data_IF_465404704122
#
_entry.id   IF_465404704122
#
_cell.length_a   1.000
_cell.length_b   1.000
_cell.length_c   1.000
_cell.angle_alpha   90.00
_cell.angle_beta   90.00
_cell.angle_gamma   90.00
#
_symmetry.space_group_name_H-M   'P 1'
#
loop_
_entity.id
_entity.type
_entity.pdbx_description
1 polymer ?
#
# COMPACT_ATOMS: atom_id res chain seq x y z
N UNK A 1 10.96 4.95 -16.48
CA UNK A 1 11.99 4.04 -16.16
C UNK A 1 13.06 4.65 -15.98
N UNK A 2 13.59 6.08 -15.70
CA UNK A 2 13.93 6.66 -14.53
C UNK A 2 15.07 6.12 -12.86
N UNK A 3 13.26 5.22 -12.57
CA UNK A 3 13.65 5.04 -11.43
C UNK A 3 14.79 4.32 -10.82
N UNK A 4 15.23 2.99 -12.26
CA UNK A 4 15.90 2.16 -12.05
C UNK A 4 17.61 2.96 -11.36
N UNK A 5 18.21 3.51 -12.51
CA UNK A 5 19.59 3.83 -12.65
C UNK A 5 20.01 4.56 -11.70
N UNK A 6 19.41 5.57 -10.78
CA UNK A 6 19.81 6.57 -9.29
C UNK A 6 20.03 5.41 -8.43
N UNK A 7 19.03 4.87 -8.22
CA UNK A 7 19.00 3.45 -6.97
C UNK A 7 20.01 2.39 -7.58
N UNK A 8 20.53 1.89 -9.06
CA UNK A 8 21.04 0.94 -8.92
C UNK A 8 22.54 1.81 -8.29
N UNK A 9 22.87 3.10 -9.08
CA UNK A 9 24.26 3.46 -8.59
C UNK A 9 24.43 3.85 -7.52
N UNK A 10 23.25 4.08 -6.46
CA UNK A 10 23.38 4.52 -4.81
C UNK A 10 23.85 2.90 -4.22
N UNK A 11 22.93 1.84 -5.04
CA UNK A 11 23.41 0.37 -4.44
C UNK A 11 24.56 0.14 -4.85
N UNK A 12 25.54 0.20 -5.89
CA UNK A 12 26.74 0.15 -6.18
C UNK A 12 27.56 1.14 -5.15
N UNK A 13 27.22 2.10 -5.49
CA UNK A 13 28.56 3.35 -4.45
C UNK A 13 28.36 2.77 -2.94
N UNK A 14 27.34 2.22 -2.43
CA UNK A 14 27.40 1.56 -1.14
C UNK A 14 27.36 0.08 -0.71
N UNK A 15 26.79 -0.95 -1.77
CA UNK A 15 27.36 -2.23 -1.02
C UNK A 15 28.45 -2.66 -2.12
N UNK A 16 29.06 -1.75 -2.77
CA UNK A 16 30.45 -2.23 -3.74
C UNK A 16 31.09 -2.74 -4.99
N UNK A 17 31.99 -3.24 -5.05
CA UNK A 17 32.12 -3.88 -6.53
C UNK A 17 31.47 -5.33 -6.66
N UNK A 18 31.47 -6.08 -5.42
CA UNK A 18 30.72 -7.32 -5.85
C UNK A 18 28.77 -7.13 -6.12
N UNK A 19 28.06 -5.95 -5.47
CA UNK A 19 27.01 -5.44 -6.37
C UNK A 19 26.96 -5.03 -7.92
N UNK A 20 28.43 -4.45 -8.01
CA UNK A 20 28.11 -4.25 -9.12
C UNK A 20 28.08 -4.93 -10.41
N UNK A 21 29.02 -6.29 -10.16
CA UNK A 21 29.37 -7.77 -10.61
C UNK A 21 28.03 -8.34 -10.86
N UNK A 22 27.39 -7.90 -9.60
CA UNK A 22 26.31 -9.08 -9.94
C UNK A 22 25.43 -8.56 -11.09
N UNK A 23 24.95 -7.02 -10.50
CA UNK A 23 24.01 -6.21 -11.63
C UNK A 23 24.08 -6.56 -12.88
N UNK A 24 25.52 -6.08 -13.25
CA UNK A 24 26.36 -6.42 -14.48
C UNK A 24 26.09 -7.83 -14.87
N UNK A 25 26.39 -8.87 -14.58
CA UNK A 25 25.79 -10.49 -15.07
C UNK A 25 24.39 -10.33 -14.95
N UNK A 26 23.56 -9.88 -14.52
CA UNK A 26 22.35 -10.12 -14.63
C UNK A 26 22.05 -9.02 -15.93
N UNK A 27 22.55 -7.81 -15.80
CA UNK A 27 22.26 -7.25 -16.95
C UNK A 27 22.62 -8.02 -18.37
N UNK A 28 23.70 -7.89 -18.43
CA UNK A 28 23.82 -8.93 -19.37
C UNK A 28 23.58 -9.89 -19.94
N UNK A 29 23.13 -10.93 -18.77
CA UNK A 29 22.11 -11.77 -19.05
C UNK A 29 21.10 -11.92 -19.66
N UNK A 30 20.38 -10.53 -19.14
CA UNK A 30 19.02 -10.40 -19.57
C UNK A 30 19.10 -9.73 -20.78
N UNK A 31 19.82 -9.11 -21.26
CA UNK A 31 19.83 -7.81 -22.48
C UNK A 31 20.44 -8.92 -23.74
N UNK A 32 21.01 -9.78 -24.05
CA UNK A 32 21.83 -10.55 -24.85
C UNK A 32 20.91 -12.00 -24.72
N UNK A 33 20.35 -12.39 -23.61
CA UNK A 33 19.19 -13.26 -24.06
C UNK A 33 18.43 -13.27 -25.56
N UNK A 34 19.07 -14.18 -26.10
CA UNK A 34 17.95 -14.29 -27.31
C UNK A 34 16.75 -14.48 -27.29
N UNK A 35 16.01 -14.50 -26.05
CA UNK A 35 14.49 -14.34 -25.83
C UNK A 35 14.23 -12.84 -25.53
N UNK A 36 15.08 -12.12 -25.31
CA UNK A 36 14.71 -10.85 -24.63
C UNK A 36 14.52 -10.09 -26.02
N UNK A 37 15.92 -10.12 -26.76
CA UNK A 37 15.85 -9.30 -27.81
C UNK A 37 14.52 -9.86 -28.89
N UNK A 38 14.33 -10.73 -29.63
CA UNK A 38 13.00 -11.29 -29.87
C UNK A 38 12.18 -11.03 -29.25
N UNK A 39 12.05 -11.48 -27.89
CA UNK A 39 10.50 -10.73 -27.38
C UNK A 39 10.36 -9.20 -27.27
N UNK A 40 11.47 -8.11 -27.46
CA UNK A 40 11.47 -6.63 -27.87
C UNK A 40 10.64 -6.40 -29.39
N UNK A 41 11.43 -7.03 -30.08
CA UNK A 41 10.72 -6.80 -31.22
C UNK A 41 9.73 -7.35 -32.00
N UNK A 42 9.52 -8.76 -31.39
CA UNK A 42 7.78 -9.21 -31.08
C UNK A 42 6.71 -8.06 -30.64
N UNK A 43 6.81 -6.95 -29.45
CA UNK A 43 6.29 -6.13 -29.10
C UNK A 43 6.02 -4.92 -30.16
N UNK A 44 7.23 -4.71 -30.08
CA UNK A 44 8.10 -3.04 -30.91
C UNK A 44 7.37 -3.10 -32.14
N UNK A 45 6.97 -3.93 -33.10
CA UNK A 45 6.50 -3.66 -34.70
C UNK A 45 4.84 -3.44 -34.09
N UNK A 46 3.91 -4.01 -33.55
CA UNK A 46 2.42 -3.58 -33.07
C UNK A 46 2.52 -2.71 -31.99
N UNK A 47 3.81 -2.01 -31.57
CA UNK A 47 3.65 -0.64 -30.15
C UNK A 47 3.84 0.20 -31.59
N UNK A 48 4.47 0.40 -32.74
CA UNK A 48 4.66 1.12 -33.46
C UNK A 48 3.43 1.74 -33.86
N UNK A 49 2.54 0.11 -34.57
CA UNK A 49 1.32 0.59 -35.60
C UNK A 49 0.59 1.16 -34.85
N UNK A 50 0.40 0.70 -33.99
CA UNK A 50 -0.66 0.75 -32.35
C UNK A 50 -0.66 2.68 -32.31
N UNK A 51 0.62 2.96 -31.99
CA UNK A 51 0.99 4.42 -31.59
C UNK A 51 0.69 5.17 -33.25
N UNK A 52 1.18 5.23 -34.09
CA UNK A 52 0.54 5.48 -35.04
C UNK A 52 -0.73 5.85 -36.08
N UNK A 53 -1.83 4.42 -35.24
CA UNK A 53 -2.99 4.79 -35.15
C UNK A 53 -3.38 5.76 -34.39
N UNK A 54 -3.13 5.69 -32.98
CA UNK A 54 -3.82 6.66 -32.07
C UNK A 54 -3.12 8.23 -32.45
N UNK A 55 -1.96 8.01 -32.91
CA UNK A 55 -1.55 9.37 -33.29
C UNK A 55 -2.81 10.62 -34.73
N UNK A 56 -3.06 9.48 -35.65
CA UNK A 56 -3.86 9.73 -36.52
C UNK A 56 -4.95 10.12 -36.42
N UNK A 57 -5.85 9.15 -35.19
CA UNK A 57 -6.92 9.37 -34.82
C UNK A 57 -7.49 10.64 -33.71
N UNK A 58 -6.23 11.12 -32.98
CA UNK A 58 -6.41 12.56 -32.37
C UNK A 58 -6.58 13.44 -32.98
N UNK A 59 -7.05 13.73 -33.75
CA UNK A 59 -7.69 15.01 -34.59
C UNK A 59 -9.42 14.34 -34.33
N UNK A 60 -9.46 13.28 -34.24
CA UNK A 60 -11.70 12.91 -33.79
C UNK A 60 -11.33 12.61 -32.43
N UNK A 61 -10.71 11.73 -32.00
CA UNK A 61 -10.90 11.23 -30.43
C UNK A 61 -9.52 11.33 -30.02
N UNK A 62 -9.83 11.99 -28.62
CA UNK A 62 -8.28 11.70 -27.71
C UNK A 62 -8.39 10.72 -26.97
N UNK A 63 -7.50 9.97 -27.75
CA UNK A 63 -7.34 8.47 -26.89
C UNK A 63 -6.47 8.38 -25.92
N UNK A 64 -6.27 7.59 -24.76
CA UNK A 64 -5.15 7.21 -23.73
C UNK A 64 -5.01 5.64 -23.67
N UNK A 65 -3.54 5.15 -23.13
CA UNK A 65 -3.47 3.86 -22.72
C UNK A 65 -3.42 3.91 -21.57
N UNK A 66 -3.80 2.82 -20.27
CA UNK A 66 -3.34 3.16 -19.40
C UNK A 66 -2.92 1.21 -19.26
N UNK A 67 -1.99 1.16 -18.06
CA UNK A 67 -1.83 0.05 -17.25
C UNK A 67 -1.98 -0.51 -15.97
N UNK A 68 -2.89 -1.52 -16.27
CA UNK A 68 -3.21 -1.69 -14.54
C UNK A 68 -2.25 -2.38 -13.69
N UNK A 69 -1.93 -1.86 -12.47
CA UNK A 69 -0.91 -2.80 -11.75
C UNK A 69 -0.99 -4.17 -11.11
N UNK A 70 0.37 -4.65 -11.27
CA UNK A 70 0.37 -5.68 -10.86
C UNK A 70 -0.05 -5.90 -9.29
N UNK A 71 0.62 -5.38 -8.52
CA UNK A 71 0.45 -5.51 -6.98
C UNK A 71 -1.12 -4.88 -6.01
N UNK A 72 -1.66 -5.46 -5.56
CA UNK A 72 -2.79 -5.58 -4.87
C UNK A 72 -2.96 -3.60 -3.89
N UNK A 73 -2.21 -3.45 -3.76
CA UNK A 73 -2.49 -2.14 -3.20
C UNK A 73 -2.23 -1.25 -4.48
N UNK A 74 -1.89 -0.63 -5.23
CA UNK A 74 -1.16 0.03 -6.15
C UNK A 74 -3.14 -0.75 -7.26
N UNK A 75 -3.03 -1.78 -7.51
CA UNK A 75 -4.01 -2.16 -8.20
C UNK A 75 -6.07 -1.82 -7.74
N UNK A 76 -5.46 -1.42 -6.58
CA UNK A 76 -7.01 -1.33 -5.83
C UNK A 76 -6.99 0.48 -5.66
N UNK A 77 -5.79 1.09 -5.28
CA UNK A 77 -6.17 2.42 -4.89
C UNK A 77 -5.58 3.23 -6.01
N UNK A 78 -4.55 2.90 -7.35
CA UNK A 78 -4.58 3.62 -8.80
C UNK A 78 -5.89 4.21 -9.04
N UNK A 79 -6.23 2.95 -8.88
CA UNK A 79 -7.68 2.73 -9.79
C UNK A 79 -8.94 3.69 -8.87
N UNK A 80 -8.80 3.69 -7.62
CA UNK A 80 -10.30 4.50 -6.98
C UNK A 80 -9.92 5.95 -6.94
N UNK A 81 -8.37 6.02 -7.11
CA UNK A 81 -8.19 7.65 -7.00
C UNK A 81 -8.23 8.18 -8.41
N UNK A 82 -7.66 7.41 -9.44
CA UNK A 82 -7.98 7.69 -10.73
C UNK A 82 -9.39 7.90 -11.26
N UNK A 83 -10.40 7.17 -10.56
CA UNK A 83 -11.91 7.24 -10.74
C UNK A 83 -12.00 8.82 -10.13
N UNK A 84 -11.95 8.83 -9.07
CA UNK A 84 -11.80 10.04 -8.61
C UNK A 84 -11.29 11.21 -9.01
N UNK A 85 -10.53 11.33 -9.41
CA UNK A 85 -9.76 12.62 -10.15
C UNK A 85 -10.06 13.01 -11.60
N UNK A 86 -10.51 11.74 -11.93
CA UNK A 86 -11.58 12.04 -13.41
C UNK A 86 -12.38 11.99 -13.09
N UNK A 87 -13.14 12.09 -12.13
CA UNK A 87 -15.06 12.85 -11.51
C UNK A 87 -14.80 14.25 -11.16
N UNK A 88 -13.51 14.69 -10.88
CA UNK A 88 -13.67 15.95 -9.56
C UNK A 88 -12.33 16.65 -9.84
N UNK A 89 -11.54 16.56 -10.93
CA UNK A 89 -10.57 16.79 -11.21
C UNK A 89 -10.30 17.46 -12.73
N UNK A 90 -10.46 16.45 -13.41
CA UNK A 90 -10.39 16.25 -15.22
C UNK A 90 -11.85 17.11 -15.82
N UNK A 91 -11.11 17.79 -16.24
CA UNK A 91 -11.93 18.96 -17.58
C UNK A 91 -12.06 18.16 -18.55
N UNK A 92 -10.82 17.85 -19.16
CA UNK A 92 -10.89 16.89 -20.62
C UNK A 92 -11.59 15.75 -20.43
N UNK A 93 -12.22 15.68 -22.08
CA UNK A 93 -12.64 14.43 -21.94
C UNK A 93 -11.49 13.28 -22.78
N UNK A 94 -11.44 12.61 -22.11
CA UNK A 94 -10.40 11.34 -22.79
C UNK A 94 -11.32 9.64 -23.32
N UNK A 95 -10.91 9.16 -24.45
CA UNK A 95 -11.31 7.78 -24.04
C UNK A 95 -9.82 7.25 -23.62
N UNK A 96 -10.20 6.45 -22.34
CA UNK A 96 -9.55 5.75 -21.69
C UNK A 96 -9.50 4.47 -21.71
N UNK A 97 -8.59 3.53 -22.51
CA UNK A 97 -8.46 2.10 -22.27
C UNK A 97 -7.77 1.42 -21.59
N UNK A 98 -7.75 0.76 -21.37
CA UNK A 98 -6.69 0.55 -19.58
C UNK A 98 -6.34 -1.53 -20.32
N UNK A 99 -5.26 -1.67 -19.56
CA UNK A 99 -4.63 -2.98 -20.21
C UNK A 99 -4.48 -3.55 -19.10
N UNK A 100 -5.17 -4.55 -18.49
CA UNK A 100 -4.66 -5.66 -17.55
C UNK A 100 -3.92 -6.33 -18.09
N UNK A 101 -2.57 -6.66 -16.72
CA UNK A 101 -1.63 -7.54 -16.65
C UNK A 101 -2.39 -9.14 -16.69
N UNK A 102 -1.36 -9.91 -17.12
CA UNK A 102 -1.57 -11.40 -16.98
C UNK A 102 -1.87 -11.88 -15.87
N UNK A 103 -1.10 -11.95 -14.63
CA UNK A 103 -1.18 -12.10 -13.17
C UNK A 103 -1.96 -10.70 -12.54
N UNK A 104 -3.35 -11.62 -12.36
CA UNK A 104 -4.31 -10.17 -11.34
C UNK A 104 -4.14 -10.48 -9.98
N UNK A 105 -4.02 -9.48 -9.50
CA UNK A 105 -3.58 -9.70 -7.71
C UNK A 105 -5.01 -10.31 -7.17
N UNK A 106 -6.16 -9.83 -7.56
CA UNK A 106 -7.33 -10.28 -6.70
C UNK A 106 -8.32 -10.31 -7.96
N UNK A 107 -9.23 -11.24 -8.28
CA UNK A 107 -10.13 -11.69 -9.68
C UNK A 107 -11.11 -10.43 -9.12
N UNK A 108 -11.64 -10.68 -7.67
CA UNK A 108 -13.05 -10.05 -7.48
C UNK A 108 -13.07 -8.30 -7.42
N UNK A 109 -11.64 -7.54 -7.42
CA UNK A 109 -11.49 -6.15 -7.62
C UNK A 109 -11.57 -6.10 -9.17
N UNK A 110 -10.99 -6.96 -9.67
CA UNK A 110 -10.78 -7.23 -11.50
C UNK A 110 -11.95 -6.79 -11.83
N UNK A 111 -12.93 -7.61 -11.72
CA UNK A 111 -14.35 -7.71 -11.61
C UNK A 111 -15.09 -6.31 -11.10
N UNK A 112 -14.81 -5.79 -10.56
CA UNK A 112 -15.17 -4.22 -9.95
C UNK A 112 -14.56 -3.66 -11.20
N UNK A 113 -13.04 -3.43 -11.20
CA UNK A 113 -12.65 -2.39 -12.18
C UNK A 113 -13.59 -2.57 -13.67
N UNK A 114 -13.68 -3.66 -13.96
CA UNK A 114 -14.07 -3.92 -15.87
C UNK A 114 -15.56 -3.03 -15.52
N UNK A 115 -16.19 -3.29 -14.38
CA UNK A 115 -17.94 -2.48 -14.06
C UNK A 115 -17.52 -1.02 -14.87
N UNK A 116 -16.40 -0.21 -14.17
CA UNK A 116 -16.25 1.27 -14.51
C UNK A 116 -15.00 1.79 -15.64
N UNK A 117 -14.22 0.85 -16.23
CA UNK A 117 -13.26 0.94 -17.07
C UNK A 117 -12.97 0.26 -18.31
N UNK A 118 -13.00 0.64 -19.53
CA UNK A 118 -12.55 -0.23 -20.39
C UNK A 118 -11.21 -0.95 -20.54
N UNK A 119 -11.54 -2.58 -20.06
CA UNK A 119 -10.23 -3.12 -20.08
C UNK A 119 -10.02 -4.25 -20.46
N UNK A 120 -8.61 -4.02 -21.38
CA UNK A 120 -8.29 -4.78 -22.47
C UNK A 120 -7.33 -6.13 -21.30
N UNK A 121 -7.58 -7.56 -21.45
CA UNK A 121 -6.53 -8.62 -21.03
C UNK A 121 -5.42 -8.75 -22.20
N UNK A 122 -5.75 -8.26 -22.96
CA UNK A 122 -4.33 -8.89 -24.13
C UNK A 122 -4.00 -7.70 -24.36
N UNK A 123 -2.30 -7.45 -25.02
CA UNK A 123 -1.41 -6.35 -25.40
C UNK A 123 -0.95 -5.58 -24.13
N UNK A 124 -0.88 -6.09 -23.05
CA UNK A 124 -0.28 -4.97 -21.77
C UNK A 124 1.05 -4.96 -22.42
N UNK A 125 1.96 -5.92 -22.83
CA UNK A 125 3.17 -5.58 -23.17
C UNK A 125 3.37 -4.51 -24.57
N UNK A 126 2.42 -5.03 -25.31
CA UNK A 126 2.45 -4.07 -26.63
C UNK A 126 2.15 -2.19 -25.42
N UNK A 127 0.93 -2.62 -24.90
CA UNK A 127 1.57 -1.13 -24.22
C UNK A 127 2.28 -0.56 -23.17
N UNK A 128 3.04 -1.09 -22.63
CA UNK A 128 4.42 -1.38 -22.02
C UNK A 128 5.49 -0.60 -23.06
N UNK A 129 5.51 -1.24 -23.97
CA UNK A 129 6.63 -0.82 -24.89
C UNK A 129 6.23 0.22 -25.43
N UNK A 130 5.28 0.98 -25.80
CA UNK A 130 4.64 1.97 -26.31
C UNK A 130 5.16 3.41 -25.07
N UNK A 131 4.90 3.31 -23.85
CA UNK A 131 5.58 4.14 -22.71
C UNK A 131 6.80 4.19 -22.81
N UNK A 132 7.24 2.57 -23.13
CA UNK A 132 9.38 2.83 -23.15
C UNK A 132 9.36 3.63 -24.34
N UNK A 133 9.08 3.43 -25.70
CA UNK A 133 9.03 4.37 -26.59
C UNK A 133 8.50 5.99 -26.52
N UNK A 134 7.92 6.15 -25.96
CA UNK A 134 7.34 7.50 -25.65
C UNK A 134 8.76 8.15 -24.81
N UNK A 135 8.40 7.43 -23.59
CA UNK A 135 9.90 7.90 -22.63
C UNK A 135 11.37 7.98 -23.34
N UNK A 136 11.53 6.99 -24.14
CA UNK A 136 12.72 7.60 -24.69
C UNK A 136 13.24 8.39 -25.68
N UNK A 137 11.86 9.07 -26.09
CA UNK A 137 11.93 10.05 -27.10
C UNK A 137 11.25 11.54 -26.69
N UNK A 138 11.34 10.96 -25.48
CA UNK A 138 11.02 12.68 -24.30
C UNK A 138 9.59 12.88 -24.90
N UNK A 139 8.61 12.49 -25.51
CA UNK A 139 7.50 13.00 -25.77
C UNK A 139 6.73 12.82 -24.86
N UNK A 140 6.22 14.32 -24.49
CA UNK A 140 5.29 14.48 -23.77
C UNK A 140 4.06 14.30 -24.20
N UNK A 141 3.33 13.29 -24.83
CA UNK A 141 2.12 13.24 -25.73
C UNK A 141 1.08 12.76 -24.18
N UNK A 142 -0.12 12.80 -24.28
CA UNK A 142 -1.33 12.61 -23.46
C UNK A 142 -1.69 10.88 -23.74
N UNK A 143 -0.92 10.12 -24.65
CA UNK A 143 -1.37 8.82 -25.26
C UNK A 143 -1.47 7.74 -23.84
N UNK A 144 -0.16 8.03 -23.35
CA UNK A 144 -0.70 7.09 -21.52
C UNK A 144 -1.22 7.80 -20.95
N UNK A 145 -2.10 7.29 -20.11
CA UNK A 145 -2.63 7.35 -19.00
C UNK A 145 -1.55 7.95 -17.72
N UNK A 146 -1.20 9.07 -16.99
CA UNK A 146 -0.27 9.28 -16.53
C UNK A 146 -0.99 8.26 -15.04
N UNK A 147 0.08 8.24 -14.10
CA UNK A 147 -0.44 7.76 -12.83
C UNK A 147 -1.32 9.02 -12.45
N UNK A 148 -2.77 8.40 -11.46
CA UNK A 148 -3.27 9.64 -10.54
C UNK A 148 -1.89 10.64 -10.01
N UNK A 149 -2.87 11.29 -9.78
CA UNK A 149 -2.02 12.47 -8.85
C UNK A 149 -0.58 12.29 -8.50
N UNK A 150 -0.63 11.05 -7.14
CA UNK A 150 -0.01 10.16 -6.67
C UNK A 150 0.15 9.09 -6.80
N UNK A 151 -0.47 8.19 -7.51
CA UNK A 151 -0.50 6.21 -7.40
C UNK A 151 -1.68 5.81 -6.02
N UNK A 152 -1.05 5.29 -5.15
CA UNK A 152 -1.69 4.87 -4.32
C UNK A 152 -1.95 5.79 -3.06
N UNK A 153 -1.68 7.37 -3.44
CA UNK A 153 -1.88 8.05 -2.02
C UNK A 153 -2.55 9.34 -2.27
N UNK A 154 -3.83 9.98 -1.98
CA UNK A 154 -4.86 10.65 -1.71
C UNK A 154 -4.09 12.35 -1.66
N UNK A 155 -3.19 12.64 -2.05
CA UNK A 155 -2.55 13.93 -1.92
C UNK A 155 -3.53 15.23 -2.10
N UNK A 156 -4.55 14.89 -2.50
CA UNK A 156 -5.83 15.85 -3.18
C UNK A 156 -7.25 15.39 -2.49
N UNK A 157 -6.81 14.59 -0.98
CA UNK A 157 -7.94 14.08 0.02
C UNK A 157 -9.02 13.95 -0.54
N UNK A 158 -9.40 13.47 -1.78
CA UNK A 158 -10.88 13.20 -2.25
C UNK A 158 -11.71 12.23 -1.67
N UNK A 159 -10.84 10.86 -0.52
CA UNK A 159 -11.36 10.22 -0.21
C UNK A 159 -12.13 10.64 0.83
N UNK A 160 -11.61 11.36 1.81
CA UNK A 160 -12.77 11.98 2.89
C UNK A 160 -14.18 12.55 2.42
N UNK A 161 -14.04 12.93 0.97
CA UNK A 161 -15.16 13.98 1.06
C UNK A 161 -15.78 13.06 -0.15
N UNK A 162 -15.62 11.95 -0.78
CA UNK A 162 -16.22 11.44 -1.86
C UNK A 162 -17.09 9.76 -1.57
N UNK A 163 -17.91 9.85 -2.22
CA UNK A 163 -18.08 8.10 -1.58
C UNK A 163 -17.60 7.58 -3.00
N UNK A 164 -17.26 6.10 -2.68
CA UNK A 164 -16.39 4.87 -3.21
C UNK A 164 -17.03 4.87 -4.53
N UNK A 165 -15.87 4.91 -5.50
CA UNK A 165 -16.66 4.46 -7.02
C UNK A 165 -16.92 3.55 -7.41
N UNK A 166 -15.83 1.88 -6.53
CA UNK A 166 -16.22 0.69 -6.83
C UNK A 166 -16.92 0.19 -5.53
N UNK A 167 -17.67 -0.04 -5.86
CA UNK A 167 -18.91 -1.17 -5.12
C UNK A 167 -19.01 -2.65 -5.23
N UNK A 168 -19.52 -2.88 -4.12
CA UNK A 168 -19.89 -4.55 -4.65
C UNK A 168 -21.62 -4.37 -4.83
N UNK A 169 -22.48 -5.24 -5.42
CA UNK A 169 -23.63 -5.30 -5.69
C UNK A 169 -24.35 -6.39 -4.67
N UNK A 170 -25.61 -6.04 -4.74
CA UNK A 170 -26.31 -6.84 -3.94
C UNK A 170 -26.59 -8.30 -3.75
N UNK A 171 -26.59 -8.90 -4.73
CA UNK A 171 -26.01 -10.44 -4.87
C UNK A 171 -24.82 -10.65 -4.24
N UNK A 172 -23.37 -9.65 -4.13
CA UNK A 172 -22.18 -9.97 -3.64
C UNK A 172 -22.45 -9.88 -2.33
N UNK A 173 -23.02 -8.81 -1.61
CA UNK A 173 -23.92 -8.54 -0.22
C UNK A 173 -24.17 -9.82 0.46
N UNK A 174 -25.20 -10.60 -0.60
CA UNK A 174 -26.01 -11.21 -0.24
C UNK A 174 -24.93 -12.67 0.26
N UNK A 175 -24.06 -12.89 -0.77
CA UNK A 175 -22.89 -14.40 -1.11
C UNK A 175 -22.02 -13.80 0.49
N UNK A 176 -21.64 -12.72 0.49
CA UNK A 176 -20.62 -12.57 1.54
C UNK A 176 -21.56 -12.49 3.15
N UNK A 177 -22.88 -12.20 3.25
CA UNK A 177 -23.25 -12.44 4.56
C UNK A 177 -23.52 -14.05 4.85
N UNK A 178 -23.94 -14.81 3.69
CA UNK A 178 -23.89 -16.54 3.63
C UNK A 178 -22.96 -17.50 4.29
N UNK A 179 -21.72 -16.55 3.30
CA UNK A 179 -20.41 -17.06 3.88
C UNK A 179 -19.62 -16.79 5.33
N UNK A 180 -20.19 -15.78 5.91
CA UNK A 180 -20.00 -15.56 6.85
C UNK A 180 -20.65 -16.54 8.35
N UNK A 181 -21.92 -16.83 7.88
CA UNK A 181 -22.61 -17.64 8.58
C UNK A 181 -22.03 -18.75 8.35
N UNK A 182 -21.44 -19.77 7.21
CA UNK A 182 -20.79 -20.44 6.77
C UNK A 182 -19.55 -21.04 7.61
N UNK A 183 -18.99 -19.75 8.24
CA UNK A 183 -17.89 -19.66 9.26
C UNK A 183 -18.42 -19.67 10.70
N UNK A 184 -19.29 -19.52 10.84
CA UNK A 184 -19.76 -19.47 12.21
C UNK A 184 -19.66 -18.06 12.59
N UNK A 185 -19.43 -17.06 11.42
CA UNK A 185 -19.51 -15.33 12.05
C UNK A 185 -20.61 -14.70 11.81
N UNK A 186 -21.09 -13.75 13.37
CA UNK A 186 -22.22 -13.16 13.06
C UNK A 186 -22.42 -12.26 11.94
N UNK A 187 -22.79 -11.83 11.45
CA UNK A 187 -23.14 -10.77 10.21
C UNK A 187 -23.87 -9.30 11.41
N UNK A 188 -24.21 -9.06 12.14
CA UNK A 188 -24.95 -8.27 13.43
C UNK A 188 -24.17 -7.77 14.04
N UNK A 189 -22.91 -8.46 14.48
CA UNK A 189 -21.68 -8.18 15.55
C UNK A 189 -20.48 -7.47 14.72
N UNK A 190 -20.24 -6.50 14.81
CA UNK A 190 -18.77 -5.84 14.05
C UNK A 190 -17.79 -6.48 14.49
N UNK A 191 -17.20 -6.40 12.85
CA UNK A 191 -15.76 -7.26 13.08
C UNK A 191 -14.73 -6.26 12.52
N UNK A 192 -13.21 -7.05 13.24
CA UNK A 192 -12.28 -6.18 13.46
C UNK A 192 -11.40 -7.03 12.27
N UNK A 193 -10.44 -6.14 11.34
CA UNK A 193 -9.55 -7.35 9.98
C UNK A 193 -7.98 -7.28 10.61
N UNK A 194 -7.39 -7.90 11.29
CA UNK A 194 -6.10 -7.67 11.90
C UNK A 194 -5.43 -8.79 10.65
N UNK A 195 -4.72 -7.69 10.20
CA UNK A 195 -3.46 -8.04 9.13
C UNK A 195 -2.04 -7.69 9.46
N UNK A 196 -1.21 -8.59 9.85
CA UNK A 196 0.08 -8.09 10.47
C UNK A 196 1.08 -8.92 9.15
N UNK A 197 1.92 -8.15 8.73
CA UNK A 197 2.55 -8.99 7.21
C UNK A 197 3.78 -9.69 8.21
N UNK A 198 3.91 -10.71 7.19
CA UNK A 198 5.30 -12.02 7.59
C UNK A 198 5.52 -11.91 6.30
N UNK A 199 7.24 -12.76 5.61
CA UNK A 199 7.57 -12.72 4.68
C UNK A 199 6.81 -13.41 3.80
N UNK A 200 5.79 -14.39 3.95
CA UNK A 200 5.33 -15.90 3.60
C UNK A 200 4.89 -15.56 1.73
N UNK A 201 4.17 -14.25 1.93
CA UNK A 201 3.52 -14.04 0.81
C UNK A 201 4.31 -13.38 -0.54
N UNK A 202 5.47 -12.97 0.05
CA UNK A 202 6.29 -11.85 -1.26
C UNK A 202 7.23 -13.45 -1.78
N UNK A 203 7.51 -14.61 -1.09
CA UNK A 203 8.73 -15.16 -1.06
C UNK A 203 7.66 -16.51 -2.18
N UNK A 204 6.59 -16.61 -2.01
CA UNK A 204 5.61 -17.68 -2.55
C UNK A 204 4.89 -17.03 -3.66
N UNK A 205 4.46 -15.97 -3.94
CA UNK A 205 3.76 -15.35 -4.94
C UNK A 205 4.75 -14.95 -5.70
N UNK A 206 5.98 -14.00 -5.63
CA UNK A 206 6.64 -13.56 -6.66
C UNK A 206 8.45 -14.00 -6.44
N UNK A 207 8.52 -15.36 -6.11
CA UNK A 207 9.72 -15.87 -6.40
C UNK A 207 10.77 -15.43 -7.42
N UNK A 208 12.20 -15.38 -6.98
CA UNK A 208 13.25 -14.80 -8.08
C UNK A 208 12.48 -13.41 -8.83
N UNK A 209 11.93 -12.53 -8.37
CA UNK A 209 11.46 -11.05 -8.48
C UNK A 209 12.65 -10.34 -8.11
N UNK A 210 12.74 -10.73 -7.03
CA UNK A 210 13.88 -9.65 -5.93
C UNK A 210 14.41 -10.98 -4.83
N UNK A 211 15.31 -10.09 -4.33
CA UNK A 211 15.57 -10.66 -2.56
C UNK A 211 14.51 -10.30 -1.46
N UNK A 212 13.38 -10.92 -0.97
CA UNK A 212 12.59 -10.12 -0.62
C UNK A 212 13.41 -9.83 0.94
N UNK A 213 14.40 -10.73 1.59
CA UNK A 213 14.96 -10.26 2.67
C UNK A 213 14.78 -8.77 3.09
N UNK A 214 15.86 -8.00 1.98
CA UNK A 214 15.55 -6.57 2.55
C UNK A 214 14.13 -5.80 2.74
N UNK A 215 13.12 -6.59 2.44
CA UNK A 215 11.51 -5.65 3.34
C UNK A 215 11.14 -6.15 4.25
N UNK A 216 12.31 -7.09 4.59
CA UNK A 216 11.54 -7.75 6.36
C UNK A 216 11.82 -6.42 7.17
N UNK A 217 12.16 -5.42 7.10
CA UNK A 217 12.39 -4.54 8.10
C UNK A 217 10.62 -4.03 8.79
N UNK A 218 9.91 -4.29 7.97
CA UNK A 218 8.35 -4.10 8.01
C UNK A 218 7.33 -5.28 8.04
N UNK A 219 8.51 -6.38 8.21
CA UNK A 219 7.20 -7.77 8.96
C UNK A 219 7.18 -7.39 10.23
N UNK A 220 6.09 -8.38 11.07
CA UNK A 220 5.96 -8.40 12.36
C UNK A 220 5.47 -9.75 13.23
N UNK A 221 5.77 -9.70 14.32
CA UNK A 221 5.25 -11.06 15.10
C UNK A 221 3.88 -10.97 15.41
N UNK A 222 2.66 -11.79 14.69
CA UNK A 222 1.69 -12.08 15.02
C UNK A 222 1.08 -12.66 16.21
N UNK A 223 2.04 -12.42 17.08
CA UNK A 223 1.78 -13.34 18.46
C UNK A 223 1.49 -11.99 19.65
N UNK A 224 1.97 -10.66 18.59
CA UNK A 224 2.24 -9.79 19.54
C UNK A 224 1.01 -8.86 19.71
N UNK A 225 0.01 -9.36 18.90
CA UNK A 225 -1.70 -8.64 18.53
C UNK A 225 -2.28 -9.71 19.69
N UNK A 226 -1.80 -11.08 20.23
CA UNK A 226 -3.05 -11.75 20.99
C UNK A 226 -3.43 -10.50 21.87
N UNK A 227 -2.82 -9.98 22.72
CA UNK A 227 -4.19 -9.11 23.85
C UNK A 227 -5.06 -8.35 23.21
N UNK A 228 -4.46 -7.77 22.00
CA UNK A 228 -5.68 -6.65 21.38
C UNK A 228 -6.50 -7.81 20.88
N UNK A 229 -6.30 -8.62 20.29
CA UNK A 229 -7.49 -9.75 19.45
C UNK A 229 -8.29 -10.39 20.67
N UNK A 230 -7.95 -10.90 21.88
CA UNK A 230 -8.34 -10.96 22.98
C UNK A 230 -9.38 -9.75 23.80
N UNK A 231 -8.65 -8.21 23.64
CA UNK A 231 -9.77 -7.51 24.36
C UNK A 231 -10.40 -6.48 23.79
N UNK A 232 -10.66 -6.79 21.91
CA UNK A 232 -11.64 -6.80 21.33
C UNK A 232 -12.60 -8.30 21.35
N UNK A 233 -12.48 -9.36 21.18
CA UNK A 233 -13.12 -10.05 21.52
C UNK A 233 -14.27 -10.53 22.90
N UNK A 234 -13.61 -9.78 23.93
CA UNK A 234 -14.30 -10.24 25.14
C UNK A 234 -15.20 -8.51 25.32
N UNK A 235 -15.06 -7.83 24.24
CA UNK A 235 -15.63 -6.80 24.05
C UNK A 235 -16.53 -6.61 23.06
N UNK A 236 -16.98 -8.12 22.50
CA UNK A 236 -17.93 -8.51 21.45
C UNK A 236 -17.57 -7.96 20.12
N UNK A 237 -16.18 -7.83 19.32
CA UNK A 237 -16.18 -7.62 18.42
C UNK A 237 -15.26 -9.04 17.99
N UNK A 238 -16.09 -9.42 16.70
CA UNK A 238 -15.12 -10.50 15.67
C UNK A 238 -14.01 -10.15 15.27
N UNK A 239 -13.09 -10.76 15.37
CA UNK A 239 -11.57 -10.29 14.90
C UNK A 239 -11.21 -11.89 14.10
N UNK A 240 -11.06 -11.01 12.93
CA UNK A 240 -11.03 -12.15 11.84
C UNK A 240 -9.26 -11.78 11.45
N UNK A 241 -8.23 -12.49 11.72
CA UNK A 241 -6.99 -12.86 10.93
C UNK A 241 -6.82 -12.90 9.50
N UNK A 242 -6.77 -11.81 9.00
CA UNK A 242 -6.05 -11.93 7.22
C UNK A 242 -5.31 -12.83 7.00
N UNK A 243 -5.13 -12.66 5.88
CA UNK A 243 -3.71 -13.06 5.15
C UNK A 243 -4.43 -14.53 3.71
N UNK A 244 -3.10 -13.98 2.89
CA UNK A 244 -3.62 -14.74 1.95
C UNK A 244 -2.51 -16.02 2.01
N UNK A 245 -1.62 -15.67 2.24
CA UNK A 245 -0.26 -16.77 2.38
C UNK A 245 0.77 -16.02 3.77
N UNK A 246 0.68 -17.18 4.85
CA UNK A 246 1.18 -16.73 6.33
C UNK A 246 1.71 -17.57 6.84
N UNK A 247 3.03 -17.61 7.49
CA UNK A 247 3.75 -18.32 8.41
C UNK A 247 3.32 -19.23 9.54
N UNK A 248 2.70 -18.15 10.11
CA UNK A 248 1.73 -18.57 11.70
C UNK A 248 1.02 -18.78 11.42
N UNK A 249 -0.18 -19.69 12.23
CA UNK A 249 -1.50 -19.70 13.10
C UNK A 249 -1.72 -19.36 13.48
N UNK A 250 -2.98 -17.87 13.83
CA UNK A 250 -3.48 -17.36 14.86
C UNK A 250 -4.52 -18.38 15.90
N UNK A 251 -3.75 -18.93 16.89
CA UNK A 251 -4.18 -19.99 17.27
C UNK A 251 -4.43 -19.28 18.76
N UNK A 252 -5.97 -18.49 19.00
CA UNK A 252 -6.53 -18.42 20.01
C UNK A 252 -7.46 -18.86 20.52
N UNK A 253 -7.86 -19.01 21.84
CA UNK A 253 -9.05 -20.01 21.98
C UNK A 253 -10.27 -19.32 22.02
N UNK A 254 -10.75 -18.32 21.29
CA UNK A 254 -11.68 -17.86 21.93
C UNK A 254 -13.03 -17.83 20.46
N UNK A 255 -14.18 -17.94 20.74
CA UNK A 255 -14.91 -17.90 19.84
C UNK A 255 -15.54 -16.78 18.66
N UNK A 256 -15.17 -15.56 19.69
CA UNK A 256 -15.09 -14.48 18.19
C UNK A 256 -13.69 -14.20 17.80
N UNK A 257 -12.57 -15.55 17.98
CA UNK A 257 -11.56 -15.25 17.06
C UNK A 257 -11.98 -15.74 15.97
N UNK A 258 -11.13 -15.55 14.75
CA UNK A 258 -10.90 -16.41 13.43
C UNK A 258 -9.75 -16.37 12.67
N UNK A 259 -9.19 -17.45 12.64
CA UNK A 259 -7.75 -17.38 11.81
C UNK A 259 -8.18 -17.53 9.71
N UNK A 260 -9.22 -16.33 9.55
CA UNK A 260 -9.62 -17.03 7.94
C UNK A 260 -8.38 -16.97 7.24
N UNK A 261 -7.29 -16.59 7.49
CA UNK A 261 -6.31 -16.51 6.41
C UNK A 261 -5.57 -18.08 6.53
N UNK A 262 -5.89 -18.98 7.25
CA UNK A 262 -5.66 -20.59 7.04
C UNK A 262 -7.06 -21.32 7.45
N UNK A 263 -8.07 -20.38 7.40
CA UNK A 263 -9.42 -21.17 6.70
C UNK A 263 -9.51 -21.52 5.09
N UNK A 264 -10.16 -22.75 5.20
CA UNK A 264 -11.00 -22.91 3.75
C UNK A 264 -11.97 -22.02 2.97
N UNK A 265 -12.44 -20.92 3.81
CA UNK A 265 -13.48 -19.76 3.22
C UNK A 265 -12.05 -18.63 2.68
N UNK A 266 -11.20 -18.77 2.72
CA UNK A 266 -10.16 -17.55 2.54
C UNK A 266 -10.52 -17.37 0.46
N UNK A 267 -10.72 -16.27 0.06
CA UNK A 267 -10.98 -16.31 -1.56
C UNK A 267 -10.90 -14.99 -1.47
N UNK A 268 -10.32 -14.64 -3.26
CA UNK A 268 -10.30 -13.13 -3.56
C UNK A 268 -11.71 -12.52 -3.18
N UNK A 269 -12.82 -12.84 -3.17
CA UNK A 269 -13.58 -12.55 -2.90
C UNK A 269 -14.16 -12.06 -1.47
N UNK A 270 -13.77 -12.84 -0.58
CA UNK A 270 -14.00 -12.96 0.45
C UNK A 270 -13.00 -11.74 1.41
N UNK A 271 -11.80 -11.58 0.24
CA UNK A 271 -10.49 -10.37 1.19
C UNK A 271 -11.03 -9.27 0.59
N UNK A 272 -12.40 -9.35 -0.20
CA UNK A 272 -12.53 -7.65 -0.80
C UNK A 272 -14.23 -7.84 0.47
N UNK A 273 -14.89 -8.44 0.40
CA UNK A 273 -16.22 -8.52 1.06
C UNK A 273 -15.67 -8.04 2.72
N UNK A 274 -14.70 -8.91 3.49
CA UNK A 274 -14.52 -8.16 4.44
C UNK A 274 -13.74 -7.16 4.96
N UNK A 275 -12.98 -6.48 3.64
CA UNK A 275 -12.72 -4.67 3.59
C UNK A 275 -13.72 -4.27 3.70
N UNK A 276 -14.66 -4.67 2.86
CA UNK A 276 -16.00 -3.81 2.93
C UNK A 276 -16.58 -3.81 4.33
N UNK A 277 -16.62 -4.78 5.23
CA UNK A 277 -18.16 -5.34 6.18
C UNK A 277 -17.02 -5.02 7.60
N UNK A 278 -15.74 -4.93 7.08
CA UNK A 278 -14.94 -4.44 9.08
C UNK A 278 -15.65 -3.23 9.63
N UNK A 279 -15.73 -2.55 10.61
CA UNK A 279 -15.44 -1.60 11.54
C UNK A 279 -14.35 -0.80 11.00
N UNK A 280 -13.37 -1.62 11.45
CA UNK A 280 -12.06 -1.07 10.80
C UNK A 280 -10.98 -2.23 10.89
N UNK A 281 -9.40 -2.24 10.28
CA UNK A 281 -9.02 -2.77 10.08
C UNK A 281 -7.43 -2.52 11.09
N UNK A 282 -6.76 -3.19 11.31
CA UNK A 282 -5.56 -2.82 12.28
C UNK A 282 -4.34 -3.79 11.06
N UNK A 283 -3.39 -2.52 11.06
CA UNK A 283 -2.67 -3.40 9.44
C UNK A 283 -1.05 -2.52 9.94
N UNK A 284 0.21 -3.16 9.12
CA UNK A 284 1.63 -2.88 9.42
C UNK A 284 1.67 -2.10 7.66
N UNK A 285 0.60 -1.79 6.80
CA UNK A 285 1.44 -0.80 6.12
C UNK A 285 1.36 -2.16 4.71
N UNK A 286 -0.17 -3.27 4.48
CA UNK A 286 0.12 -3.94 3.47
C UNK A 286 -0.67 -3.89 2.31
N UNK A 287 -0.19 -4.24 0.87
CA UNK A 287 -1.23 -4.14 -0.43
C UNK A 287 -2.73 -4.32 0.36
N UNK A 288 -3.09 -5.28 1.23
CA UNK A 288 -4.46 -5.48 1.17
C UNK A 288 -5.42 -4.26 1.95
N UNK A 289 -4.39 -3.51 2.72
CA UNK A 289 -5.12 -1.89 3.06
C UNK A 289 -5.91 -1.04 1.82
N UNK A 290 -5.18 -1.26 0.97
CA UNK A 290 -5.81 -0.67 -0.32
C UNK A 290 -7.73 -0.64 -0.01
N UNK A 291 -8.19 -2.19 0.26
CA UNK A 291 -9.14 -2.58 0.31
C UNK A 291 -9.93 -1.51 0.87
N UNK A 292 -9.70 -1.22 2.47
CA UNK A 292 -10.54 -0.91 3.34
C UNK A 292 -10.76 0.46 3.23
N UNK A 293 -9.26 1.26 2.64
CA UNK A 293 -9.38 2.46 2.49
C UNK A 293 -10.20 3.07 0.85
N UNK A 294 -10.54 2.01 0.44
CA UNK A 294 -11.18 1.86 -0.98
C UNK A 294 -12.43 1.74 -0.49
N UNK A 295 -13.01 1.36 0.30
CA UNK A 295 -14.35 1.18 0.94
C UNK A 295 -14.84 2.45 2.03
N UNK A 296 -13.34 3.61 2.34
CA UNK A 296 -13.32 4.47 3.46
C UNK A 296 -13.91 4.12 4.52
N UNK A 297 -12.81 3.26 5.26
CA UNK A 297 -13.11 2.45 6.62
C UNK A 297 -12.04 3.09 7.46
N UNK A 298 -11.44 3.19 8.49
CA UNK A 298 -10.72 3.46 9.06
C UNK A 298 -9.39 2.62 9.32
N UNK A 299 -8.48 2.44 9.53
CA UNK A 299 -7.59 1.80 9.63
C UNK A 299 -6.16 2.64 10.69
N UNK A 300 -6.32 1.37 11.58
CA UNK A 300 -4.95 1.54 12.73
C UNK A 300 -3.80 1.00 12.17
N UNK A 301 -2.60 1.90 11.85
CA UNK A 301 -1.75 1.40 11.45
C UNK A 301 -0.71 1.30 12.38
N UNK A 302 -0.10 0.08 12.34
CA UNK A 302 0.41 -0.25 13.73
C UNK A 302 2.10 -0.71 13.21
N UNK A 303 3.37 -0.63 14.18
CA UNK A 303 4.33 -1.28 13.64
C UNK A 303 4.75 -0.65 12.60
N UNK A 304 4.44 0.51 11.76
CA UNK A 304 4.67 1.47 10.10
C UNK A 304 5.87 1.41 10.60
N UNK A 305 6.40 1.04 9.23
CA UNK A 305 8.22 1.46 8.76
C UNK A 305 7.82 1.28 6.97
N UNK A 306 8.26 2.15 6.27
CA UNK A 306 8.96 3.92 6.71
C UNK A 306 8.22 4.80 7.02
N UNK A 307 8.14 5.61 8.68
CA UNK A 307 7.56 6.38 9.05
C UNK A 307 7.30 7.78 7.79
N UNK A 308 7.99 8.29 6.67
CA UNK A 308 7.78 8.79 5.41
C UNK A 308 6.39 8.36 4.86
N UNK A 309 5.79 7.08 4.74
CA UNK A 309 5.30 6.35 3.92
C UNK A 309 4.11 6.24 4.95
N UNK A 310 3.57 6.43 5.58
CA UNK A 310 2.25 6.98 6.57
C UNK A 310 1.15 7.61 5.34
N UNK A 311 0.31 6.60 5.55
CA UNK A 311 -1.38 7.64 5.35
C UNK A 311 -1.58 8.65 6.01
N UNK A 312 -1.90 9.69 5.81
CA UNK A 312 -1.57 10.96 6.34
C UNK A 312 -3.50 11.62 5.70
N UNK A 313 -3.86 11.33 4.46
CA UNK A 313 -4.63 11.90 3.78
C UNK A 313 -5.78 11.87 4.33
N UNK A 314 -6.59 10.90 5.56
CA UNK A 314 -7.37 10.76 6.16
C UNK A 314 -7.77 10.86 7.37
N UNK A 315 -9.03 11.44 8.24
CA UNK A 315 -9.34 11.84 9.62
C UNK A 315 -9.43 10.10 10.00
N UNK A 316 -9.39 8.89 9.31
CA UNK A 316 -9.72 7.68 9.86
C UNK A 316 -8.48 6.84 10.19
N UNK A 317 -7.34 7.51 10.61
CA UNK A 317 -6.16 7.12 10.33
C UNK A 317 -5.69 7.21 11.64
N UNK A 318 -4.96 6.16 12.35
CA UNK A 318 -4.29 6.47 13.15
C UNK A 318 -3.40 5.79 13.43
N UNK A 319 -2.07 6.22 13.20
CA UNK A 319 -0.69 5.26 12.86
C UNK A 319 0.10 5.18 14.16
N UNK A 320 1.17 4.50 14.76
CA UNK A 320 2.48 3.75 15.39
C UNK A 320 2.86 3.22 14.98
N UNK A 321 4.55 3.26 15.23
CA UNK A 321 5.52 3.18 14.21
C UNK A 321 6.50 2.36 15.08
N UNK A 322 7.77 1.30 14.41
CA UNK A 322 8.43 0.53 15.31
C UNK A 322 9.59 1.61 16.13
N UNK A 323 9.79 1.47 17.07
CA UNK A 323 10.79 2.62 17.55
C UNK A 323 12.34 2.04 17.10
N UNK A 324 12.69 3.74 16.86
CA UNK A 324 14.03 3.48 16.26
C UNK A 324 15.13 3.51 17.19
N UNK A 325 15.77 2.57 17.43
CA UNK A 325 17.02 2.71 18.11
C UNK A 325 18.54 2.48 17.23
N UNK A 326 19.04 3.87 18.29
CA UNK A 326 20.24 4.14 17.67
C UNK A 326 21.48 3.03 18.57
N UNK A 327 21.88 1.94 18.22
CA UNK A 327 23.04 0.96 18.65
C UNK A 327 23.76 1.98 19.27
N UNK A 328 25.08 2.77 18.19
CA UNK A 328 26.10 3.93 18.87
C UNK A 328 25.64 4.57 20.00
N UNK A 329 24.90 5.10 19.69
CA UNK A 329 24.18 6.52 20.90
C UNK A 329 23.66 5.91 22.27
N UNK A 330 23.09 4.79 22.20
CA UNK A 330 21.95 4.21 23.06
C UNK A 330 21.07 4.49 23.54
N UNK A 331 20.56 5.32 22.29
CA UNK A 331 19.29 5.91 22.47
C UNK A 331 17.97 5.80 21.82
N UNK A 332 17.01 5.92 21.85
CA UNK A 332 15.67 5.58 21.09
C UNK A 332 15.64 7.46 20.21
N UNK A 333 15.28 7.30 19.14
CA UNK A 333 15.50 8.84 17.85
C UNK A 333 13.94 9.04 17.83
N UNK A 334 14.28 10.35 18.16
CA UNK A 334 13.15 11.27 17.89
C UNK A 334 12.67 11.69 16.25
N UNK A 335 11.36 12.35 15.90
CA UNK A 335 11.64 12.40 14.54
C UNK A 335 12.63 13.42 14.05
N UNK A 336 12.60 14.22 14.84
CA UNK A 336 13.71 15.28 13.85
C UNK A 336 15.34 14.09 13.73
N UNK A 337 15.46 13.53 14.52
CA UNK A 337 16.82 12.54 14.53
C UNK A 337 16.69 11.55 13.39
N UNK A 338 14.86 11.16 13.03
CA UNK A 338 14.93 10.48 11.96
C UNK A 338 14.93 11.28 10.70
N UNK A 339 14.72 12.42 10.53
CA UNK A 339 14.96 13.59 9.34
C UNK A 339 16.43 13.59 9.41
N UNK A 340 17.09 13.90 10.19
CA UNK A 340 18.37 14.84 10.20
C UNK A 340 19.62 13.14 9.45
N UNK A 341 19.47 12.08 10.09
CA UNK A 341 19.82 10.79 9.91
C UNK A 341 19.57 10.30 8.39
N UNK A 342 18.29 10.61 7.53
CA UNK A 342 17.79 10.10 6.35
C UNK A 342 16.98 8.56 6.60
N UNK A 343 17.16 8.65 7.76
CA UNK A 343 16.40 7.04 8.63
C UNK A 343 14.63 6.57 8.22
N UNK A 344 13.89 8.02 7.76
CA UNK A 344 12.37 8.22 7.99
C UNK A 344 12.05 7.66 6.73
N UNK A 345 12.99 7.26 5.79
CA UNK A 345 12.97 7.19 4.50
C UNK A 345 13.86 5.81 3.86
N UNK A 346 14.00 4.90 4.43
CA UNK A 346 14.45 3.68 4.08
C UNK A 346 13.74 2.65 3.79
N UNK A 347 13.97 1.92 2.62
CA UNK A 347 13.35 0.71 1.83
C UNK A 347 13.73 -0.40 1.84
N UNK A 348 14.79 -0.50 2.59
CA UNK A 348 15.74 -1.72 2.60
C UNK A 348 16.20 -1.96 3.92
N UNK A 349 16.14 -3.00 4.47
CA UNK A 349 16.67 -3.68 5.95
C UNK A 349 18.17 -3.54 5.97
N UNK A 350 19.13 -3.51 4.89
CA UNK A 350 20.48 -3.00 4.73
C UNK A 350 20.85 -2.12 5.01
N UNK A 351 19.94 -1.16 5.08
CA UNK A 351 19.97 0.68 5.58
C UNK A 351 19.93 0.83 6.84
N UNK A 352 19.25 0.52 7.52
CA UNK A 352 18.72 0.38 8.97
C UNK A 352 20.40 -0.17 9.77
N UNK A 353 21.06 -1.61 9.39
CA UNK A 353 22.35 -2.00 9.97
C UNK A 353 23.27 -1.28 9.38
N UNK A 354 23.44 -1.00 8.20
CA UNK A 354 24.74 0.24 7.82
C UNK A 354 24.42 1.57 8.34
N UNK A 355 23.53 1.86 9.34
CA UNK A 355 22.85 3.12 10.31
C UNK A 355 23.16 3.11 11.18
N UNK A 356 23.95 1.59 11.67
CA UNK A 356 23.39 0.81 13.36
C UNK A 356 22.26 1.32 13.99
N UNK A 357 21.04 1.31 13.08
CA UNK A 357 19.73 1.25 13.47
C UNK A 357 18.90 -0.17 13.76
N UNK A 358 18.40 -0.22 15.29
CA UNK A 358 17.39 -1.11 15.67
C UNK A 358 16.08 -0.84 15.13
N UNK A 359 15.45 -1.54 14.59
CA UNK A 359 14.42 -1.53 14.70
C UNK A 359 13.29 -2.28 16.05
N UNK A 360 12.27 -1.38 16.68
CA UNK A 360 11.89 -2.26 17.90
C UNK A 360 10.42 -2.31 17.74
N UNK A 361 9.49 -3.17 18.06
CA UNK A 361 8.31 -3.31 17.76
C UNK A 361 7.49 -2.75 18.68
N UNK A 362 6.16 -2.44 18.32
CA UNK A 362 5.43 -1.48 19.44
C UNK A 362 4.97 -2.65 20.33
N UNK A 363 4.81 -2.64 21.86
CA UNK A 363 4.50 -3.55 22.93
C UNK A 363 2.92 -4.19 22.39
N UNK A 364 2.31 -4.86 22.98
CA UNK A 364 1.20 -5.19 23.28
C UNK A 364 0.22 -4.30 24.01
N UNK A 365 1.08 -3.24 24.70
CA UNK A 365 0.08 -2.36 25.25
C UNK A 365 -0.24 -1.12 24.18
N UNK A 366 1.01 -0.28 23.66
CA UNK A 366 0.60 0.65 22.40
C UNK A 366 0.08 -0.17 21.34
N UNK A 367 0.05 -1.24 20.94
CA UNK A 367 -1.14 -1.62 19.91
C UNK A 367 -2.70 -1.46 20.76
N UNK A 368 -2.74 -1.92 22.07
CA UNK A 368 -3.72 -2.38 22.76
C UNK A 368 -4.10 -0.78 22.55
N UNK A 369 -3.85 0.09 23.34
CA UNK A 369 -4.26 1.52 23.72
C UNK A 369 -4.58 2.66 22.34
N UNK A 370 -3.15 2.40 21.45
CA UNK A 370 -4.13 2.42 20.10
C UNK A 370 -5.16 2.24 19.24
N UNK A 371 -5.80 0.98 19.39
CA UNK A 371 -6.68 0.27 19.35
C UNK A 371 -7.96 0.65 19.83
N UNK A 372 -7.90 0.92 21.39
CA UNK A 372 -8.80 2.20 22.38
C UNK A 372 -9.33 3.22 21.45
N UNK A 373 -8.24 4.06 21.20
CA UNK A 373 -8.54 4.97 20.68
C UNK A 373 -9.40 4.93 19.40
N UNK A 374 -9.00 4.15 18.30
CA UNK A 374 -9.70 3.76 17.09
C UNK A 374 -10.86 3.84 17.40
N UNK A 375 -11.50 2.91 18.89
CA UNK A 375 -12.72 2.47 18.92
C UNK A 375 -13.23 3.73 19.33
N UNK A 376 -12.89 4.77 20.34
CA UNK A 376 -13.45 5.91 20.53
C UNK A 376 -13.51 6.83 19.83
N UNK A 377 -12.48 7.15 18.78
CA UNK A 377 -12.74 7.90 17.51
C UNK A 377 -13.96 7.16 17.02
N UNK A 378 -14.10 6.28 16.66
CA UNK A 378 -14.87 5.45 15.49
C UNK A 378 -16.96 6.10 16.45
N UNK A 379 -16.50 5.82 17.69
CA UNK A 379 -17.81 6.01 18.48
C UNK A 379 -18.38 7.36 18.37
N UNK A 380 -17.14 8.48 18.14
CA UNK A 380 -17.42 9.56 18.15
C UNK A 380 -17.45 10.49 17.06
N UNK A 381 -17.37 9.68 15.79
CA UNK A 381 -17.69 10.20 14.19
C UNK A 381 -16.65 10.84 13.94
N UNK A 382 -15.07 10.44 14.77
CA UNK A 382 -13.97 11.84 14.60
C UNK A 382 -13.88 12.44 14.41
N UNK A 383 -14.66 13.15 15.58
CA UNK A 383 -14.40 14.88 16.26
C UNK A 383 -13.75 14.37 17.40
N UNK A 384 -12.76 15.01 16.73
CA UNK A 384 -11.59 15.76 18.14
C UNK A 384 -11.49 16.96 18.34
N UNK A 385 -11.41 16.82 19.87
CA UNK A 385 -10.95 18.60 20.09
C UNK A 385 -9.52 18.68 19.70
N UNK A 386 -9.40 20.16 20.43
CA UNK A 386 -7.88 21.16 20.42
C UNK A 386 -6.91 20.36 21.06
N UNK A 387 -5.91 19.80 19.89
CA UNK A 387 -4.96 18.87 19.60
C UNK A 387 -3.21 19.43 19.44
N UNK A 388 -3.39 19.55 21.18
CA UNK A 388 -1.64 20.13 21.03
C UNK A 388 -0.75 19.34 21.00
N UNK A 389 -1.45 17.76 21.21
CA UNK A 389 0.00 16.48 21.15
C UNK A 389 -0.04 15.98 19.55
N UNK A 390 -1.25 16.14 18.85
CA UNK A 390 -0.85 16.18 17.35
C UNK A 390 0.02 17.17 17.09
N UNK A 391 -0.40 18.54 17.41
CA UNK A 391 0.43 19.59 16.71
C UNK A 391 2.16 19.73 17.13
N UNK A 392 2.32 18.86 18.14
CA UNK A 392 3.70 19.34 18.39
C UNK A 392 3.94 17.79 17.76
N UNK A 393 3.85 16.65 16.93
CA UNK A 393 4.26 15.73 16.67
C UNK A 393 4.21 16.24 15.04
N UNK A 394 3.52 16.99 14.44
CA UNK A 394 3.28 17.01 13.37
C UNK A 394 4.19 18.27 12.99
N UNK A 395 4.57 19.27 13.53
CA UNK A 395 5.63 20.19 13.49
C UNK A 395 6.90 19.47 13.43
N UNK A 396 7.62 18.96 13.80
CA UNK A 396 8.79 18.13 13.61
C UNK A 396 8.33 16.81 12.57
N UNK A 397 7.49 16.43 12.62
CA UNK A 397 7.27 15.58 11.02
C UNK A 397 7.30 16.13 9.28
N UNK A 398 7.95 15.55 8.65
CA UNK A 398 8.47 16.27 7.92
C UNK A 398 7.21 16.11 6.00
N UNK A 399 6.54 17.06 6.32
CA UNK A 399 5.13 16.78 5.97
C UNK A 399 5.29 17.46 4.50
N UNK A 400 6.18 18.11 4.16
CA UNK A 400 6.53 18.91 2.99
C UNK A 400 7.61 17.69 2.20
N UNK A 401 7.97 16.56 2.76
CA UNK A 401 9.10 15.90 2.36
C UNK A 401 8.64 15.73 0.66
N UNK A 402 9.55 16.02 -0.08
CA UNK A 402 9.49 15.41 -1.52
C UNK A 402 10.20 13.93 -2.05
N UNK A 403 10.00 13.19 -2.57
CA UNK A 403 10.56 11.75 -2.32
C UNK A 403 11.66 11.93 -3.43
N UNK A 404 12.89 11.66 -3.17
CA UNK A 404 13.99 11.85 -3.78
C UNK A 404 14.55 10.97 -5.12
N UNK A 405 13.30 10.32 -5.23
CA UNK A 405 13.64 9.26 -6.09
C UNK A 405 12.95 9.78 -7.57
N UNK A 406 11.30 9.62 -7.12
CA UNK A 406 10.12 10.26 -8.14
C UNK A 406 10.37 11.86 -8.18
N UNK A 407 11.02 12.78 -7.48
CA UNK A 407 10.81 13.98 -7.01
C UNK A 407 8.84 14.52 -7.00
N UNK A 408 8.08 13.11 -6.39
CA UNK A 408 6.51 13.28 -6.00
C UNK A 408 6.82 13.41 -4.63
N UNK A 409 5.46 14.88 -4.28
CA UNK A 409 4.96 15.14 -3.21
C UNK A 409 4.45 13.83 -2.31
N UNK A 410 5.32 13.46 -0.87
CA UNK A 410 4.04 12.34 -0.08
C UNK A 410 3.11 12.67 0.81
N UNK A 411 2.73 13.83 1.01
CA UNK A 411 1.64 14.21 1.57
C UNK A 411 0.40 15.00 1.01
N UNK A 412 -0.50 14.84 0.80
CA UNK A 412 -1.58 16.32 0.48
C UNK A 412 -1.68 17.42 2.27
N UNK A 413 -2.76 17.49 1.82
CA UNK A 413 -3.45 18.08 3.75
C UNK A 413 -3.35 16.88 4.84
N UNK A 414 -2.74 16.82 5.71
CA UNK A 414 -2.76 15.85 7.02
C UNK A 414 -4.03 15.80 7.51
N UNK A 415 -4.42 15.01 7.77
CA UNK A 415 -6.13 14.52 8.39
C UNK A 415 -6.03 13.28 9.08
N UNK A 416 -4.53 12.87 8.72
CA UNK A 416 -4.46 11.12 9.77
C UNK A 416 -4.13 11.62 11.61
N UNK A 417 -4.05 11.08 12.00
CA UNK A 417 -3.54 11.36 13.78
C UNK A 417 -2.54 10.12 13.73
N UNK A 418 -1.44 10.89 15.40
CA UNK A 418 -0.37 9.57 15.82
C UNK A 418 -1.33 9.03 16.57
N UNK A 419 -1.00 7.89 17.50
CA UNK A 419 -2.14 7.47 19.05
C UNK A 419 -1.25 8.56 20.13
N UNK A 420 -2.39 9.18 20.95
CA UNK A 420 -2.04 9.88 22.06
C UNK A 420 -0.88 9.44 23.12
N UNK A 421 -1.46 8.03 23.63
CA UNK A 421 -1.13 7.25 24.27
C UNK A 421 0.41 6.73 24.06
N UNK A 422 0.83 6.58 22.91
CA UNK A 422 2.03 6.25 22.06
C UNK A 422 2.89 7.56 22.24
N UNK A 423 2.37 8.81 21.63
CA UNK A 423 3.01 9.80 22.18
C UNK A 423 3.75 10.01 23.45
N UNK A 424 2.90 10.15 24.45
CA UNK A 424 2.71 10.34 25.78
C UNK A 424 3.79 9.62 26.76
N UNK A 425 3.63 8.14 26.02
CA UNK A 425 4.27 7.05 26.86
C UNK A 425 5.45 7.11 26.35
N UNK A 426 6.05 7.55 24.97
CA UNK A 426 7.23 7.88 24.82
C UNK A 426 7.37 8.86 24.40
N UNK A 427 7.69 10.22 25.07
CA UNK A 427 8.12 11.33 25.52
C UNK A 427 9.61 11.66 24.15
N UNK A 428 10.39 10.81 24.50
CA UNK A 428 11.38 10.80 23.76
C UNK A 428 11.10 11.53 21.85
N UNK A 429 9.82 10.84 21.06
CA UNK A 429 9.08 11.22 20.11
C UNK A 429 9.71 12.49 19.60
N UNK A 430 9.30 13.13 20.54
CA UNK A 430 8.97 14.72 20.32
C UNK A 430 10.61 15.85 20.76
N UNK A 431 10.74 16.31 20.01
CA UNK A 431 11.81 17.16 20.70
C UNK A 431 11.88 18.31 21.43
N UNK A 432 12.42 18.71 22.13
CA UNK A 432 11.80 19.93 23.35
C UNK A 432 12.32 21.15 22.77
N UNK A 433 13.38 21.32 21.51
CA UNK A 433 13.88 22.50 21.07
C UNK A 433 13.18 23.20 20.34
#
# INVERSE_FOLDING_TARGET
MTFSIKKQIKDISEKGKKELYKKITIFVKNVFSFNFLINRFFFTLPAITLLIIIILFKLFINIRLGLIHRRLGHFVLNTELYLLEKKFLEEKKYFDIWFAPKSIPNLQIYKMIKKKLLVISFGYNVVKEIENILELFSMNNNIIIGTNTQKDRDVNNLLDTSSTQMSLSSKELKKGEKLLNEMGISVSKPIVCLLIRDNAYLEKIYPGDYDWSSQDFRDSDILSYYKVAQYLADNGYQVLRMGKIVNEKFNLDHPLIFDYANSNHRSDFMDVYLGYKCLFAISNSTGWDAIPVMFRKPILFVNHVPIINIHTYSKKYIHIFKHHYDIKQKKYLNIKDLVSMGVHDIYETFYFKKNNIKLIENTSDEILNATKEMLDLISNDFKVKNDIIQNSIWKQFPVNYINKYNNNRMHGKIKSRFSDYFILKNKYLISND
#
